data_IF_760505675180
#
_entry.id   IF_760505675180
#
_cell.length_a   1.000
_cell.length_b   1.000
_cell.length_c   1.000
_cell.angle_alpha   90.00
_cell.angle_beta   90.00
_cell.angle_gamma   90.00
#
_symmetry.space_group_name_H-M   'P 1'
#
loop_
_entity.id
_entity.type
_entity.pdbx_description
1 polymer ?
#
# COMPACT_ATOMS: atom_id res chain seq x y z
N UNK A 1 -20.20 -9.50 17.24
CA UNK A 1 -19.06 -10.33 17.50
C UNK A 1 -18.38 -9.31 16.77
N UNK A 2 -17.38 -8.08 17.24
CA UNK A 2 -16.99 -7.16 16.31
C UNK A 2 -15.25 -7.77 16.01
N UNK A 3 -15.79 -8.97 15.20
CA UNK A 3 -14.27 -9.04 14.29
C UNK A 3 -13.41 -7.76 14.01
N UNK A 4 -12.54 -8.03 14.99
CA UNK A 4 -11.32 -7.06 14.62
C UNK A 4 -10.71 -7.64 13.34
N UNK A 5 -10.75 -6.48 12.35
CA UNK A 5 -10.57 -6.67 10.56
C UNK A 5 -8.86 -6.93 10.93
N UNK A 6 -7.73 -7.83 10.15
CA UNK A 6 -6.87 -8.33 10.66
C UNK A 6 -6.09 -7.39 8.51
N UNK A 7 -4.68 -7.28 9.26
CA UNK A 7 -3.69 -6.38 8.02
C UNK A 7 -3.63 -7.55 7.08
N UNK A 8 -4.10 -7.47 5.79
CA UNK A 8 -3.86 -8.05 4.99
C UNK A 8 -2.35 -8.69 4.33
N UNK A 9 -1.36 -7.48 5.20
CA UNK A 9 -0.04 -7.81 4.83
C UNK A 9 0.73 -8.32 5.89
N UNK A 10 0.47 -8.33 7.68
CA UNK A 10 1.00 -8.91 8.39
C UNK A 10 -0.06 -9.86 9.19
N UNK A 11 -1.13 -9.49 9.09
CA UNK A 11 -1.90 -10.34 10.03
C UNK A 11 -2.31 -9.88 10.89
N UNK A 12 -1.69 -8.58 11.87
CA UNK A 12 -2.19 -8.24 13.15
C UNK A 12 -3.48 -7.24 13.08
N UNK A 13 -4.15 -7.19 13.77
CA UNK A 13 -5.35 -6.15 14.41
C UNK A 13 -5.02 -4.75 13.51
N UNK A 14 -5.49 -4.32 12.66
CA UNK A 14 -5.73 -3.43 12.15
C UNK A 14 -6.58 -2.22 13.72
N UNK A 15 -6.27 -1.54 14.25
CA UNK A 15 -6.47 -0.03 14.81
C UNK A 15 -7.00 0.86 14.10
N UNK A 16 -8.43 1.32 14.13
CA UNK A 16 -9.32 2.12 13.36
C UNK A 16 -9.57 1.56 12.08
N UNK A 17 -10.12 2.21 11.34
CA UNK A 17 -10.40 2.24 9.56
C UNK A 17 -9.41 1.19 8.88
N UNK A 18 -8.03 1.56 9.13
CA UNK A 18 -7.12 0.76 7.96
C UNK A 18 -6.69 1.81 6.82
N UNK A 19 -5.95 1.28 6.32
CA UNK A 19 -4.96 2.03 4.74
C UNK A 19 -5.32 0.54 3.70
N UNK A 20 -5.18 1.66 2.51
CA UNK A 20 -5.34 0.70 1.59
C UNK A 20 -4.27 0.23 0.79
N UNK A 21 -4.36 -1.47 0.98
CA UNK A 21 -3.19 -1.97 0.65
C UNK A 21 -2.26 -2.07 -0.55
N UNK A 22 -2.98 -1.12 -2.19
CA UNK A 22 -2.38 -1.08 -3.00
C UNK A 22 -1.44 -0.19 -3.41
N UNK A 23 -0.33 -0.77 -3.88
CA UNK A 23 0.18 -1.80 -4.89
C UNK A 23 0.51 -2.98 -4.58
N UNK A 24 0.79 -3.35 -2.92
CA UNK A 24 1.32 -4.76 -2.54
C UNK A 24 0.01 -5.78 -2.38
N UNK A 25 -0.75 -5.44 -2.12
CA UNK A 25 -1.99 -6.66 -2.20
C UNK A 25 -2.99 -5.54 -3.31
N UNK A 26 -4.26 -6.08 -4.11
CA UNK A 26 -5.56 -5.36 -4.71
C UNK A 26 -5.85 -5.80 -3.66
N UNK A 27 -6.61 -6.17 -2.56
CA UNK A 27 -7.78 -6.31 -1.52
C UNK A 27 -7.55 -6.25 -0.15
N UNK A 28 -8.49 -5.95 0.77
CA UNK A 28 -8.63 -5.53 1.93
C UNK A 28 -7.67 -4.72 2.19
N UNK A 29 -7.47 -4.42 3.80
CA UNK A 29 -6.71 -2.68 4.56
C UNK A 29 -5.66 -3.59 5.00
N UNK A 30 -4.91 -2.72 5.16
CA UNK A 30 -3.29 -2.40 5.96
C UNK A 30 -3.44 -2.07 7.40
N UNK A 31 -2.44 -2.49 7.96
CA UNK A 31 -2.38 -1.38 9.39
C UNK A 31 -1.38 -0.67 8.74
N UNK A 32 -1.09 0.96 9.56
CA UNK A 32 -0.51 1.99 9.95
C UNK A 32 1.33 1.63 9.89
N UNK A 33 1.26 0.66 10.56
CA UNK A 33 2.53 -0.05 10.55
C UNK A 33 2.72 -0.85 8.89
N UNK A 34 2.56 -1.13 8.29
CA UNK A 34 2.53 -1.59 7.01
C UNK A 34 2.31 -0.49 5.80
N UNK A 35 1.41 0.65 6.21
CA UNK A 35 1.53 1.39 5.47
C UNK A 35 2.45 2.00 5.12
N UNK A 36 3.45 2.59 6.05
CA UNK A 36 4.56 3.61 6.55
C UNK A 36 5.62 2.44 6.07
N UNK A 37 5.69 1.22 6.04
CA UNK A 37 7.02 0.91 6.29
C UNK A 37 7.21 -0.17 4.51
N UNK A 38 5.97 -0.44 3.97
CA UNK A 38 6.10 -1.51 3.08
C UNK A 38 4.95 -0.55 1.83
N UNK A 39 3.94 0.03 1.84
CA UNK A 39 3.26 0.34 0.94
C UNK A 39 3.06 1.77 0.14
N UNK A 40 3.42 2.53 1.17
CA UNK A 40 4.12 4.25 0.80
C UNK A 40 5.14 3.99 -0.11
N UNK A 41 6.65 3.51 0.50
CA UNK A 41 7.31 3.04 -0.51
C UNK A 41 7.50 2.60 -1.67
N UNK A 42 6.62 1.37 -1.91
CA UNK A 42 6.37 0.66 -3.24
C UNK A 42 5.37 1.85 -4.15
N UNK A 43 4.66 2.70 -3.15
CA UNK A 43 3.87 3.83 -4.23
C UNK A 43 4.98 4.81 -4.82
N UNK A 44 5.73 5.44 -3.85
CA UNK A 44 6.86 6.08 -4.31
C UNK A 44 7.75 5.38 -5.13
N UNK A 45 7.80 4.07 -5.18
CA UNK A 45 8.83 3.50 -6.25
C UNK A 45 8.05 3.26 -7.54
N UNK A 46 7.10 3.67 -7.73
CA UNK A 46 5.70 3.23 -9.64
C UNK A 46 5.67 5.01 -9.56
N UNK A 47 5.34 5.40 -8.55
CA UNK A 47 5.36 7.10 -9.48
C UNK A 47 6.93 7.38 -9.46
N UNK A 48 7.60 7.10 -9.12
CA UNK A 48 9.06 7.48 -9.94
C UNK A 48 9.27 6.67 -11.06
N UNK A 49 9.15 5.49 -11.19
CA UNK A 49 9.05 4.55 -12.36
C UNK A 49 8.03 4.86 -13.47
N UNK A 50 6.89 5.29 -13.75
CA UNK A 50 6.05 5.85 -14.10
C UNK A 50 6.68 7.18 -14.94
N UNK A 51 7.20 8.52 -13.59
CA UNK A 51 7.94 9.36 -14.71
C UNK A 51 8.70 9.13 -15.71
N UNK A 52 9.62 8.24 -14.77
CA UNK A 52 10.92 8.20 -15.99
C UNK A 52 10.59 7.82 -17.53
N UNK A 53 9.78 6.34 -17.30
CA UNK A 53 8.77 6.02 -18.55
C UNK A 53 7.96 7.63 -19.51
N UNK A 54 7.46 7.76 -19.03
CA UNK A 54 6.80 9.06 -19.55
C UNK A 54 7.67 9.96 -20.62
N UNK A 55 9.28 10.20 -20.06
CA UNK A 55 10.07 10.92 -20.25
C UNK A 55 11.26 10.25 -21.47
N UNK A 56 10.98 9.45 -21.32
CA UNK A 56 11.06 8.39 -23.03
C UNK A 56 10.23 8.38 -24.29
N UNK A 57 8.85 8.91 -24.12
CA UNK A 57 7.87 8.85 -25.05
C UNK A 57 7.84 10.46 -26.16
N UNK A 58 8.52 11.05 -24.73
CA UNK A 58 8.57 12.72 -25.80
C UNK A 58 9.77 12.95 -26.59
N UNK A 59 10.54 11.86 -26.78
CA UNK A 59 11.79 11.94 -27.71
C UNK A 59 11.64 11.46 -29.27
#
# INVERSE_FOLDING_TARGET
MDEKEKCCICGQEIKGVGNDPYPVREEGRCCQYCNYTVVLPERIRLSKQERYEQGKTDD
#
